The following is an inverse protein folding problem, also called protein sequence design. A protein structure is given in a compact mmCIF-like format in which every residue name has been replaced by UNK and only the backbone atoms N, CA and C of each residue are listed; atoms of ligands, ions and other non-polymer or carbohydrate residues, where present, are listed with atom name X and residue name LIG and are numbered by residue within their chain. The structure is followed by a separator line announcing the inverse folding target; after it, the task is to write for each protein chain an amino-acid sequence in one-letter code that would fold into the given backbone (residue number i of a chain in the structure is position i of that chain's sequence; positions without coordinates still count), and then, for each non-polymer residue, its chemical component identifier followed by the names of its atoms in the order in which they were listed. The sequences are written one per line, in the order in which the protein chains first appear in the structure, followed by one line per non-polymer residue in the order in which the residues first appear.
data_IF_864084852975
#
_entry.id   IF_864084852975
#
_cell.length_a   1.000
_cell.length_b   1.000
_cell.length_c   1.000
_cell.angle_alpha   90.00
_cell.angle_beta   90.00
_cell.angle_gamma   90.00
#
_symmetry.space_group_name_H-M   'P 1'
#
loop_
_entity.id
_entity.type
_entity.pdbx_description
1 polymer ?
#
# COMPACT_ATOMS: atom_id res chain seq x y z
N UNK A 1 -7.65 -25.56 24.26
CA UNK A 1 -8.30 -24.42 24.33
C UNK A 1 -8.87 -24.23 22.71
N UNK A 2 -10.08 -24.57 22.82
CA UNK A 2 -10.80 -24.97 21.42
C UNK A 2 -11.33 -23.93 21.20
N UNK A 3 -10.43 -22.68 19.88
CA UNK A 3 -11.01 -21.61 19.28
C UNK A 3 -11.79 -21.77 18.97
N UNK A 4 -13.42 -20.46 19.22
CA UNK A 4 -14.40 -20.28 19.05
C UNK A 4 -14.32 -19.70 17.49
N UNK A 5 -14.00 -20.38 16.33
CA UNK A 5 -14.09 -20.52 15.07
C UNK A 5 -15.46 -19.89 14.59
N UNK A 6 -16.55 -20.22 15.28
CA UNK A 6 -18.18 -19.49 14.41
C UNK A 6 -18.40 -18.35 14.67
N UNK A 7 -17.91 -17.60 15.24
CA UNK A 7 -18.46 -16.31 15.95
C UNK A 7 -18.38 -15.05 14.86
N UNK A 8 -19.38 -14.24 14.27
CA UNK A 8 -19.52 -13.50 13.38
C UNK A 8 -19.28 -12.34 13.75
N UNK A 9 -17.41 -11.81 13.20
CA UNK A 9 -17.67 -10.30 13.86
C UNK A 9 -17.17 -9.15 12.37
N UNK A 10 -17.08 -7.55 12.98
CA UNK A 10 -17.04 -6.70 12.15
C UNK A 10 -15.44 -7.48 10.94
N UNK A 11 -14.70 -7.69 11.75
CA UNK A 11 -13.50 -7.55 11.02
C UNK A 11 -13.41 -8.74 10.28
N UNK A 12 -13.70 -9.85 10.41
CA UNK A 12 -14.45 -10.96 9.65
C UNK A 12 -14.71 -10.56 8.11
N UNK A 13 -15.77 -9.70 8.34
CA UNK A 13 -16.48 -9.50 7.39
C UNK A 13 -15.69 -8.42 6.53
N UNK A 14 -14.81 -7.57 7.27
CA UNK A 14 -14.22 -6.49 6.64
C UNK A 14 -13.19 -7.22 5.80
N UNK A 15 -12.60 -8.19 6.41
CA UNK A 15 -11.40 -9.17 5.61
C UNK A 15 -12.06 -9.49 4.13
N UNK A 16 -13.03 -10.27 4.63
CA UNK A 16 -13.77 -11.04 3.58
C UNK A 16 -13.82 -9.87 2.38
N UNK A 17 -14.58 -8.60 2.45
CA UNK A 17 -14.86 -7.92 1.72
C UNK A 17 -13.70 -7.04 0.74
N UNK A 18 -12.30 -7.30 1.61
CA UNK A 18 -10.85 -6.93 1.31
C UNK A 18 -10.87 -7.77 0.21
N UNK A 19 -10.89 -8.72 0.43
CA UNK A 19 -10.29 -10.26 0.05
C UNK A 19 -10.82 -10.69 -1.40
N UNK A 20 -12.00 -9.72 -1.41
CA UNK A 20 -13.06 -9.54 -2.96
C UNK A 20 -12.31 -8.52 -3.96
N UNK A 21 -10.88 -7.76 -3.58
CA UNK A 21 -10.48 -6.86 -3.90
C UNK A 21 -11.15 -5.49 -4.03
N UNK A 22 -12.43 -5.20 -3.31
CA UNK A 22 -13.24 -3.81 -3.08
C UNK A 22 -12.52 -3.16 -1.78
N UNK A 23 -12.15 -1.96 -2.49
CA UNK A 23 -11.04 -1.05 -1.12
C UNK A 23 -12.48 -0.74 -0.23
N UNK A 24 -12.35 -0.77 1.25
CA UNK A 24 -12.68 -0.63 2.16
C UNK A 24 -11.94 0.81 3.44
N UNK A 25 -12.54 1.49 4.02
CA UNK A 25 -11.59 2.66 4.68
C UNK A 25 -12.83 2.64 6.20
N UNK A 26 -12.34 2.13 7.12
CA UNK A 26 -13.27 2.37 8.75
C UNK A 26 -12.68 3.86 9.36
N UNK A 27 -14.60 4.12 9.36
CA UNK A 27 -14.75 5.41 9.44
C UNK A 27 -14.98 5.96 10.78
N UNK A 28 -15.37 4.62 11.61
CA UNK A 28 -16.33 4.85 12.84
C UNK A 28 -16.47 3.27 13.54
N UNK A 29 -16.84 3.10 14.48
CA UNK A 29 -16.96 1.75 15.23
C UNK A 29 -18.30 0.81 14.67
N UNK A 30 -18.85 1.42 13.95
CA UNK A 30 -20.04 1.22 12.49
C UNK A 30 -20.16 1.59 11.14
N UNK A 31 -19.52 2.40 11.12
CA UNK A 31 -18.84 3.39 10.08
C UNK A 31 -18.14 2.59 8.99
N UNK A 32 -17.87 2.24 7.78
CA UNK A 32 -16.89 2.23 6.51
C UNK A 32 -17.59 2.79 5.36
N UNK A 33 -16.21 3.60 5.05
CA UNK A 33 -16.76 3.62 3.22
C UNK A 33 -16.72 3.07 2.38
N UNK A 34 -17.61 2.67 1.45
CA UNK A 34 -17.02 1.36 0.73
C UNK A 34 -16.80 1.88 -0.81
N UNK A 35 -16.14 1.98 -1.61
CA UNK A 35 -15.83 1.97 -3.15
C UNK A 35 -16.56 0.50 -3.98
N UNK A 36 -17.56 1.23 -4.31
CA UNK A 36 -18.92 0.62 -4.78
C UNK A 36 -19.14 1.10 -6.25
N UNK A 37 -18.52 2.03 -6.64
CA UNK A 37 -18.54 2.54 -7.97
C UNK A 37 -17.01 2.88 -8.25
N UNK A 38 -15.79 2.87 -9.53
CA UNK A 38 -14.84 4.03 -9.96
C UNK A 38 -15.58 5.08 -9.33
N UNK A 39 -14.36 5.74 -8.44
CA UNK A 39 -14.13 7.37 -8.24
C UNK A 39 -15.08 7.87 -6.96
N UNK A 40 -16.03 6.77 -6.02
CA UNK A 40 -16.93 7.10 -5.82
C UNK A 40 -16.91 5.90 -4.18
N UNK A 41 -16.63 6.85 -3.09
CA UNK A 41 -16.79 6.42 -1.85
C UNK A 41 -18.04 6.64 -1.19
N UNK A 42 -18.66 5.65 -1.11
CA UNK A 42 -19.99 5.64 -0.60
C UNK A 42 -19.71 5.21 1.11
N UNK A 43 -20.23 6.26 1.86
CA UNK A 43 -20.69 6.06 3.64
C UNK A 43 -21.79 4.65 3.34
N UNK A 44 -21.18 3.80 4.23
CA UNK A 44 -21.92 2.74 5.03
C UNK A 44 -22.09 2.40 6.21
N UNK A 45 -23.04 2.35 6.78
CA UNK A 45 -23.46 1.92 8.27
C UNK A 45 -23.37 0.34 8.28
N UNK A 46 -22.35 -0.51 9.62
CA UNK A 46 -22.04 -1.73 9.46
C UNK A 46 -23.11 -2.39 10.33
N UNK A 47 -23.71 -3.41 10.11
CA UNK A 47 -24.71 -4.24 11.38
C UNK A 47 -23.96 -5.50 10.99
N UNK A 48 -22.96 -6.13 12.06
CA UNK A 48 -22.94 -7.28 12.57
C UNK A 48 -24.38 -8.33 12.97
N UNK A 49 -24.44 -9.53 12.28
CA UNK A 49 -25.59 -10.35 12.87
C UNK A 49 -25.17 -11.68 13.10
N UNK A 50 -25.45 -12.48 14.26
CA UNK A 50 -24.88 -13.71 14.64
C UNK A 50 -25.86 -14.68 13.48
N UNK A 51 -26.84 -14.47 13.15
CA UNK A 51 -27.69 -15.06 12.02
C UNK A 51 -28.51 -13.83 10.74
N UNK A 52 -28.83 -14.52 9.98
CA UNK A 52 -29.66 -13.73 8.72
C UNK A 52 -30.48 -12.96 9.61
N UNK A 53 -30.72 -11.90 8.98
CA UNK A 53 -31.90 -10.90 9.42
C UNK A 53 -33.19 -11.19 8.72
N UNK A 54 -34.33 -11.02 9.40
CA UNK A 54 -35.67 -11.23 8.41
C UNK A 54 -36.22 -10.36 7.68
N UNK A 55 -36.69 -10.80 6.67
CA UNK A 55 -37.21 -9.04 6.08
C UNK A 55 -37.69 -7.72 6.59
N UNK A 56 -38.32 -8.11 7.54
CA UNK A 56 -39.04 -7.13 8.57
C UNK A 56 -38.05 -6.34 9.13
N UNK A 57 -36.84 -7.12 9.46
CA UNK A 57 -35.88 -6.20 10.27
C UNK A 57 -34.59 -5.62 9.30
N UNK A 58 -34.91 -5.63 8.13
CA UNK A 58 -33.94 -5.16 7.05
C UNK A 58 -34.34 -3.90 6.71
N UNK A 59 -36.11 -4.49 6.42
CA UNK A 59 -36.48 -2.97 6.26
C UNK A 59 -36.82 -2.17 6.91
N UNK A 60 -36.65 -2.58 7.93
CA UNK A 60 -36.77 -1.31 9.45
C UNK A 60 -35.28 -0.76 9.71
N UNK A 61 -34.04 -1.81 9.18
CA UNK A 61 -32.97 -1.30 9.25
C UNK A 61 -32.37 -0.09 8.10
N UNK A 62 -33.48 -0.70 6.95
CA UNK A 62 -32.70 0.44 5.42
C UNK A 62 -33.73 1.74 5.79
N UNK A 63 -34.94 1.92 6.27
CA UNK A 63 -35.34 3.22 6.58
C UNK A 63 -34.64 3.96 7.59
N UNK A 64 -34.44 3.33 8.78
CA UNK A 64 -33.14 3.93 9.56
C UNK A 64 -32.58 4.31 9.08
N UNK A 65 -31.04 4.04 8.43
CA UNK A 65 -30.03 4.35 7.54
C UNK A 65 -30.77 5.54 6.73
N UNK A 66 -31.86 5.37 6.06
CA UNK A 66 -31.81 6.56 4.95
C UNK A 66 -32.53 7.93 6.08
N UNK A 67 -32.91 7.91 7.13
CA UNK A 67 -33.50 8.91 8.20
C UNK A 67 -32.24 9.80 8.90
N UNK A 68 -31.38 8.66 9.03
CA UNK A 68 -30.37 9.27 10.18
C UNK A 68 -28.73 9.23 9.55
N UNK A 69 -28.75 8.73 8.23
CA UNK A 69 -27.37 9.26 7.59
C UNK A 69 -27.46 10.25 7.03
N UNK A 70 -26.04 10.62 6.16
CA UNK A 70 -26.25 11.51 4.70
C UNK A 70 -27.08 10.77 3.81
N UNK A 71 -27.66 11.83 2.52
CA UNK A 71 -28.07 11.43 1.44
C UNK A 71 -27.42 10.28 0.61
N UNK A 72 -27.83 9.00 0.68
CA UNK A 72 -27.32 7.97 -0.02
C UNK A 72 -26.32 7.31 0.86
N UNK A 73 -26.69 7.02 2.03
CA UNK A 73 -25.81 5.73 3.05
C UNK A 73 -26.20 4.76 2.79
N UNK A 74 -25.31 3.29 2.69
CA UNK A 74 -25.50 1.85 2.37
C UNK A 74 -25.66 1.47 3.94
N UNK A 75 -26.52 0.32 3.54
CA UNK A 75 -26.97 -0.62 4.94
C UNK A 75 -25.61 -1.84 4.28
N UNK A 76 -24.83 -1.71 5.37
CA UNK A 76 -23.60 -3.26 4.77
C UNK A 76 -24.44 -4.11 6.28
N UNK A 77 -24.72 -5.44 6.04
CA UNK A 77 -24.79 -6.20 6.71
C UNK A 77 -23.40 -7.17 6.57
N UNK A 78 -23.04 -7.73 7.92
CA UNK A 78 -22.42 -8.77 8.30
C UNK A 78 -22.84 -10.21 8.73
N UNK A 79 -23.12 -11.33 7.89
CA UNK A 79 -23.78 -12.23 8.31
C UNK A 79 -22.88 -13.68 8.68
N UNK A 80 -23.21 -14.52 8.74
CA UNK A 80 -22.83 -15.62 8.82
C UNK A 80 -23.25 -16.78 7.29
N UNK A 81 -24.10 -16.36 6.56
CA UNK A 81 -24.52 -17.51 5.40
C UNK A 81 -25.46 -16.15 4.80
N UNK A 82 -25.18 -16.66 3.41
CA UNK A 82 -26.24 -15.76 2.48
C UNK A 82 -27.78 -16.56 2.06
N UNK A 83 -28.87 -16.18 2.70
CA UNK A 83 -30.14 -16.52 2.29
C UNK A 83 -30.51 -16.45 1.20
N UNK A 84 -31.63 -16.91 0.14
CA UNK A 84 -32.15 -16.80 -0.56
C UNK A 84 -32.78 -15.12 -0.56
N UNK A 85 -33.75 -14.85 0.26
CA UNK A 85 -33.85 -13.96 0.66
C UNK A 85 -33.20 -12.58 0.85
N UNK A 86 -31.40 -12.72 1.54
CA UNK A 86 -31.31 -11.84 1.73
C UNK A 86 -30.46 -11.28 0.00
N UNK A 87 -30.14 -12.60 -0.79
CA UNK A 87 -30.11 -12.32 -2.61
C UNK A 87 -31.22 -11.24 -2.96
N UNK A 88 -32.14 -11.83 -2.86
CA UNK A 88 -32.93 -10.87 -3.33
C UNK A 88 -33.16 -9.37 -3.09
N UNK A 89 -33.28 -9.45 -1.79
CA UNK A 89 -33.42 -8.04 -1.43
C UNK A 89 -32.23 -7.06 -1.40
N UNK A 90 -31.05 -7.81 -1.81
CA UNK A 90 -29.67 -6.62 -2.26
C UNK A 90 -29.92 -6.13 -3.66
N UNK A 91 -30.71 -7.63 -4.34
CA UNK A 91 -30.63 -7.44 -5.85
C UNK A 91 -31.47 -6.23 -6.38
N UNK A 92 -32.66 -6.24 -5.49
CA UNK A 92 -33.63 -4.65 -5.45
C UNK A 92 -32.97 -3.61 -5.34
N UNK A 93 -32.62 -4.17 -3.79
CA UNK A 93 -31.91 -2.08 -2.91
C UNK A 93 -30.81 -2.24 -3.28
N UNK A 94 -30.48 -1.28 -4.17
CA UNK A 94 -29.10 -0.76 -4.39
C UNK A 94 -28.21 -0.41 -3.17
N UNK A 95 -28.94 0.10 -2.68
CA UNK A 95 -27.95 1.24 -0.66
C UNK A 95 -28.09 -0.40 0.35
N UNK A 96 -28.38 -1.71 -0.43
CA UNK A 96 -27.97 -3.03 0.44
C UNK A 96 -26.56 -3.48 0.11
N UNK A 97 -25.71 -3.92 1.07
CA UNK A 97 -24.52 -4.54 1.11
C UNK A 97 -24.54 -5.61 2.22
N UNK A 98 -23.93 -6.59 1.34
CA UNK A 98 -23.61 -7.70 2.56
C UNK A 98 -22.53 -8.84 2.12
N UNK A 99 -21.83 -8.92 3.39
CA UNK A 99 -20.83 -9.88 3.75
C UNK A 99 -20.70 -11.25 4.42
N UNK A 100 -20.99 -12.68 3.27
CA UNK A 100 -21.66 -13.70 4.38
C UNK A 100 -20.37 -14.58 3.98
N UNK A 101 -19.96 -14.66 5.64
CA UNK A 101 -18.73 -14.95 6.07
C UNK A 101 -18.64 -17.17 5.31
N UNK A 102 -19.21 -17.85 5.47
CA UNK A 102 -19.55 -19.29 5.21
C UNK A 102 -19.72 -19.18 4.03
N UNK A 103 -19.72 -18.58 3.23
CA UNK A 103 -20.47 -18.69 1.84
C UNK A 103 -19.26 -17.75 1.07
N UNK A 104 -18.47 -16.85 1.76
CA UNK A 104 -17.02 -16.25 1.03
C UNK A 104 -17.18 -15.57 0.04
N UNK A 105 -18.46 -15.03 0.29
CA UNK A 105 -19.44 -13.91 -0.63
C UNK A 105 -19.84 -12.36 -0.31
N UNK A 106 -19.87 -11.66 -1.19
CA UNK A 106 -20.07 -10.28 -0.87
C UNK A 106 -20.87 -9.90 -2.03
N UNK A 107 -22.15 -9.47 -1.54
CA UNK A 107 -22.83 -8.76 -2.84
C UNK A 107 -23.00 -7.07 -1.97
N UNK A 108 -22.57 -6.43 -3.31
CA UNK A 108 -22.66 -4.71 -3.48
C UNK A 108 -23.13 -4.10 -4.87
N UNK A 109 -24.25 -3.69 -4.69
CA UNK A 109 -24.85 -2.89 -5.83
C UNK A 109 -25.59 -4.25 -6.63
N UNK A 110 -25.61 -5.04 -6.13
CA UNK A 110 -26.59 -6.02 -6.53
C UNK A 110 -25.12 -7.12 -7.41
N UNK A 111 -24.63 -6.70 -7.40
CA UNK A 111 -23.40 -7.73 -8.06
C UNK A 111 -22.70 -8.45 -6.86
N UNK A 112 -22.44 -9.63 -7.21
CA UNK A 112 -21.85 -11.03 -6.43
C UNK A 112 -20.20 -10.68 -6.85
N UNK A 113 -19.25 -10.93 -5.67
CA UNK A 113 -18.01 -11.10 -5.76
C UNK A 113 -18.15 -12.23 -4.65
N UNK A 114 -16.77 -12.88 -4.72
CA UNK A 114 -15.99 -14.39 -4.52
C UNK A 114 -14.38 -13.92 -4.39
N UNK A 115 -13.98 -13.66 -3.08
CA UNK A 115 -12.35 -14.02 -3.32
C UNK A 115 -11.94 -14.97 -4.51
N UNK A 116 -10.85 -14.24 -5.15
CA UNK A 116 -10.39 -14.99 -6.18
C UNK A 116 -9.35 -16.44 -6.00
N UNK A 117 -10.55 -17.51 -6.64
CA UNK A 117 -10.19 -18.78 -6.73
C UNK A 117 -9.03 -19.01 -7.51
N UNK A 118 -7.72 -19.03 -6.73
CA UNK A 118 -7.09 -19.60 -7.64
C UNK A 118 -5.58 -20.31 -7.14
N UNK A 119 -6.00 -21.46 -7.55
CA UNK A 119 -4.87 -22.57 -6.80
C UNK A 119 -3.24 -22.43 -7.26
N UNK A 120 -2.74 -21.08 -8.10
CA UNK A 120 -1.92 -20.44 -8.09
C UNK A 120 -1.26 -19.65 -6.58
N UNK A 121 -2.31 -19.46 -5.44
CA UNK A 121 -2.32 -18.61 -4.35
C UNK A 121 -1.17 -20.15 -3.15
N UNK A 122 -1.49 -21.08 -3.25
CA UNK A 122 -1.55 -22.04 -2.14
C UNK A 122 0.28 -22.01 -1.34
N UNK A 123 0.68 -21.86 -2.85
CA UNK A 123 2.12 -21.88 -1.93
C UNK A 123 2.31 -20.55 -1.84
N UNK A 124 1.71 -18.98 -2.02
CA UNK A 124 2.08 -17.77 -1.34
C UNK A 124 1.32 -17.56 -0.01
N UNK A 125 0.41 -18.78 0.78
CA UNK A 125 -0.39 -18.54 1.38
C UNK A 125 0.40 -18.87 2.97
N UNK A 126 1.24 -19.66 2.74
CA UNK A 126 2.18 -20.09 4.19
C UNK A 126 3.04 -18.32 4.61
N UNK A 127 3.30 -17.54 3.83
CA UNK A 127 3.83 -16.39 3.88
C UNK A 127 3.35 -15.32 4.47
N UNK A 128 1.95 -15.30 4.11
CA UNK A 128 0.89 -14.13 4.47
C UNK A 128 0.61 -13.71 5.79
N UNK A 129 0.76 -14.46 6.59
CA UNK A 129 0.64 -14.68 8.42
C UNK A 129 1.38 -13.90 9.06
N UNK A 130 2.86 -13.33 8.15
CA UNK A 130 4.21 -12.46 9.17
C UNK A 130 4.06 -11.39 8.83
N UNK A 131 3.61 -10.76 9.72
CA UNK A 131 3.39 -9.44 10.45
C UNK A 131 5.05 -8.80 9.15
N UNK A 132 4.76 -7.77 8.20
CA UNK A 132 5.80 -7.37 7.70
C UNK A 132 6.57 -6.77 8.40
N UNK A 133 8.34 -7.01 8.61
CA UNK A 133 8.76 -6.09 9.38
C UNK A 133 9.37 -4.62 9.20
N UNK A 134 8.27 -4.01 8.23
CA UNK A 134 8.93 -2.48 7.51
C UNK A 134 9.10 -1.63 8.31
N UNK A 135 9.17 -1.20 9.85
CA UNK A 135 10.81 -1.24 10.77
C UNK A 135 12.13 -1.19 10.10
N UNK A 136 12.23 -2.36 10.11
CA UNK A 136 13.62 -3.03 9.74
C UNK A 136 13.76 -2.07 8.48
N UNK A 137 12.96 -2.40 7.68
CA UNK A 137 13.16 -2.00 6.48
C UNK A 137 13.51 -0.58 6.08
N UNK A 138 12.48 0.37 6.58
CA UNK A 138 12.78 1.61 6.89
C UNK A 138 14.01 2.09 7.69
N UNK A 139 14.26 1.13 8.87
CA UNK A 139 15.87 1.38 9.34
C UNK A 139 17.12 1.35 8.29
N UNK A 140 16.70 0.08 7.75
CA UNK A 140 17.83 0.34 6.68
C UNK A 140 18.17 0.62 5.86
N UNK A 141 17.22 1.67 5.13
CA UNK A 141 17.32 2.71 4.22
C UNK A 141 17.35 4.08 4.87
N UNK A 142 17.09 4.28 6.18
CA UNK A 142 17.65 5.81 7.03
C UNK A 142 19.45 5.58 7.30
N UNK A 143 19.82 4.77 7.37
CA UNK A 143 21.22 4.18 8.08
C UNK A 143 21.72 4.27 6.63
N UNK A 144 21.72 3.45 5.91
CA UNK A 144 22.31 3.99 4.67
C UNK A 144 22.31 5.65 3.21
N UNK A 145 21.90 6.54 4.43
CA UNK A 145 21.64 7.74 4.09
C UNK A 145 23.11 8.08 4.28
N UNK A 146 23.51 8.36 4.96
CA UNK A 146 24.93 9.09 5.81
C UNK A 146 25.90 8.26 6.61
N UNK A 147 27.13 8.16 6.93
CA UNK A 147 28.43 7.88 7.38
C UNK A 147 28.27 8.42 9.20
N UNK A 148 27.22 9.45 9.24
CA UNK A 148 27.46 10.07 10.32
C UNK A 148 26.35 9.13 11.52
N UNK A 149 26.96 8.68 12.89
CA UNK A 149 26.46 8.16 13.62
C UNK A 149 25.01 9.06 14.40
N UNK A 150 24.04 8.59 14.53
CA UNK A 150 22.62 9.09 14.39
C UNK A 150 22.26 8.27 15.85
N UNK A 151 21.52 8.84 16.84
CA UNK A 151 21.16 8.29 17.80
C UNK A 151 19.11 7.98 17.55
N UNK A 152 18.97 6.57 18.10
CA UNK A 152 17.48 6.38 18.38
C UNK A 152 16.38 6.77 17.89
N UNK A 153 16.51 7.62 18.72
CA UNK A 153 15.48 8.84 17.98
C UNK A 153 15.21 9.69 17.18
N UNK A 154 16.56 9.78 16.49
CA UNK A 154 16.62 10.54 14.85
C UNK A 154 15.96 9.82 14.12
N UNK A 155 17.15 8.18 14.38
CA UNK A 155 16.66 7.13 13.54
C UNK A 155 14.99 6.36 13.60
N UNK A 156 14.23 6.48 14.47
CA UNK A 156 12.82 7.06 14.43
C UNK A 156 12.13 7.83 13.91
N UNK A 157 12.51 8.72 13.87
CA UNK A 157 12.16 10.07 13.62
C UNK A 157 12.26 9.63 11.55
N UNK A 158 13.60 9.96 11.59
CA UNK A 158 13.68 9.12 10.11
C UNK A 158 13.12 8.10 9.36
N UNK A 159 13.03 7.14 10.04
CA UNK A 159 12.05 5.80 9.56
C UNK A 159 9.98 6.17 9.64
N UNK A 160 10.28 7.11 10.11
CA UNK A 160 8.52 7.07 10.29
C UNK A 160 7.90 6.06 11.66
N UNK A 161 9.03 5.03 12.25
CA UNK A 161 8.56 4.12 13.18
C UNK A 161 9.06 4.74 15.21
N UNK A 162 8.27 4.00 15.77
CA UNK A 162 8.63 4.46 17.44
C UNK A 162 10.18 4.08 17.63
N UNK A 163 11.14 4.48 18.55
CA UNK A 163 12.05 4.19 18.95
C UNK A 163 12.04 2.52 19.50
N UNK A 164 11.29 1.98 20.00
CA UNK A 164 10.83 0.73 20.35
C UNK A 164 11.69 -0.54 19.19
N UNK A 165 10.52 0.34 17.87
CA UNK A 165 10.90 -0.70 16.88
C UNK A 165 12.48 -0.52 16.47
N UNK A 166 12.82 0.99 16.23
CA UNK A 166 14.26 0.88 16.01
C UNK A 166 15.22 -0.07 16.75
N UNK A 167 15.17 0.19 17.95
CA UNK A 167 15.84 -0.82 18.85
C UNK A 167 15.43 -2.27 18.49
N UNK A 168 14.42 -3.05 18.27
CA UNK A 168 14.34 -3.76 17.66
C UNK A 168 14.98 -4.21 16.59
N UNK A 169 15.04 -3.86 15.48
CA UNK A 169 15.04 -3.52 14.51
C UNK A 169 17.39 -3.50 13.94
N UNK A 170 17.54 -2.48 14.93
CA UNK A 170 19.11 -2.36 15.27
C UNK A 170 19.26 -3.91 16.22
N UNK A 171 18.67 -4.24 16.94
CA UNK A 171 19.10 -6.00 17.38
C UNK A 171 19.09 -7.08 16.65
N UNK A 172 18.26 -7.03 15.15
CA UNK A 172 18.34 -8.01 14.21
C UNK A 172 18.78 -7.34 12.64
N UNK A 173 19.80 -6.22 13.17
CA UNK A 173 20.69 -6.23 12.09
C UNK A 173 22.16 -6.74 12.27
N UNK A 174 22.66 -6.57 13.96
CA UNK A 174 23.96 -6.96 14.57
C UNK A 174 24.98 -6.21 13.98
N UNK A 175 25.68 -7.61 13.51
CA UNK A 175 26.69 -7.24 12.13
C UNK A 175 26.62 -6.19 11.65
N UNK A 176 25.85 -5.88 10.99
CA UNK A 176 25.37 -4.93 9.45
C UNK A 176 25.41 -3.38 10.66
N UNK A 177 25.68 -2.94 12.11
CA UNK A 177 25.15 -1.39 12.54
C UNK A 177 26.32 -1.78 13.72
N UNK A 178 27.02 -0.92 13.72
CA UNK A 178 27.50 -0.53 14.92
C UNK A 178 27.20 0.68 15.57
N UNK A 179 27.50 0.90 17.15
CA UNK A 179 27.50 1.73 18.08
C UNK A 179 28.23 2.90 18.08
N UNK A 180 28.11 4.68 16.92
CA UNK A 180 29.67 4.89 17.68
C UNK A 180 29.08 5.97 18.61
N UNK A 181 29.90 5.96 19.71
CA UNK A 181 29.15 7.25 20.92
C UNK A 181 28.25 6.99 21.33
N UNK A 182 26.96 8.19 20.94
CA UNK A 182 25.47 7.83 21.22
C UNK A 182 24.65 7.55 19.85
N UNK A 183 25.44 7.32 18.71
CA UNK A 183 24.38 7.35 17.36
C UNK A 183 24.73 5.74 16.96
N UNK A 184 24.40 5.34 15.97
CA UNK A 184 24.02 4.17 15.64
C UNK A 184 25.05 4.41 13.67
N UNK A 185 25.79 3.40 13.35
CA UNK A 185 25.83 3.97 11.76
C UNK A 185 25.93 2.18 11.10
N UNK A 186 25.85 2.25 9.90
CA UNK A 186 26.20 1.00 9.54
C UNK A 186 27.29 0.19 8.79
N UNK A 187 28.08 -1.10 8.99
CA UNK A 187 29.18 -1.13 9.23
C UNK A 187 29.67 -1.70 8.00
N UNK A 188 28.91 -1.77 7.24
CA UNK A 188 28.98 -2.36 5.55
C UNK A 188 27.74 -1.94 4.47
N UNK A 189 27.80 -0.50 3.97
CA UNK A 189 26.70 0.02 3.56
C UNK A 189 26.48 -0.81 2.15
N UNK A 190 27.00 -1.55 1.71
CA UNK A 190 27.14 -2.07 0.09
C UNK A 190 26.08 -3.30 0.89
N UNK A 191 26.82 -4.20 1.51
CA UNK A 191 26.20 -5.32 1.87
C UNK A 191 25.03 -5.43 2.09
N UNK A 192 24.51 -4.12 2.94
CA UNK A 192 23.47 -3.66 3.80
C UNK A 192 22.23 -3.13 2.63
N UNK A 193 22.79 -2.54 1.48
CA UNK A 193 22.08 -2.05 0.27
C UNK A 193 21.43 -3.19 -0.48
N UNK A 194 22.71 -4.38 -0.58
CA UNK A 194 22.00 -5.39 -1.26
C UNK A 194 21.03 -6.63 -0.65
N UNK A 195 21.38 -6.42 0.63
CA UNK A 195 20.33 -7.56 1.35
C UNK A 195 19.26 -6.97 1.60
N UNK A 196 18.93 -5.54 1.34
CA UNK A 196 17.39 -4.74 1.47
C UNK A 196 16.76 -5.30 0.56
N UNK A 197 17.68 -4.94 -0.81
CA UNK A 197 17.21 -5.04 -2.14
C UNK A 197 16.61 -6.77 -2.38
N UNK A 198 17.42 -7.87 -1.73
CA UNK A 198 16.97 -9.57 -1.28
C UNK A 198 15.99 -9.60 -0.60
N UNK A 199 15.51 -8.77 0.40
CA UNK A 199 14.60 -9.09 1.63
C UNK A 199 13.74 -8.28 1.80
N UNK A 200 12.99 -6.89 1.15
CA UNK A 200 12.16 -6.04 0.96
C UNK A 200 11.12 -6.34 0.08
N UNK A 201 10.02 -6.95 0.57
CA UNK A 201 8.55 -7.92 -0.08
C UNK A 201 8.36 -6.70 -1.05
N UNK A 202 8.40 -5.51 -1.38
CA UNK A 202 7.72 -4.46 -1.60
C UNK A 202 6.55 -3.69 -0.77
N UNK A 203 6.41 -2.51 -1.24
CA UNK A 203 5.73 -1.42 -0.65
C UNK A 203 4.13 -2.30 -0.33
N UNK A 204 3.64 -3.46 -1.09
CA UNK A 204 2.33 -3.99 -1.32
C UNK A 204 1.27 -2.90 -1.48
N UNK A 205 -0.25 -3.17 -1.26
CA UNK A 205 -1.41 -2.00 -1.14
C UNK A 205 -1.79 -2.29 -2.34
N UNK A 206 -2.54 -1.35 -2.63
CA UNK A 206 -3.43 -1.62 -4.63
C UNK A 206 -3.12 -0.65 -5.12
N UNK A 207 -2.52 -1.50 -6.45
CA UNK A 207 -2.20 -0.76 -7.75
C UNK A 207 -2.65 -1.04 -8.74
N UNK A 208 -2.79 -0.04 -9.59
CA UNK A 208 -3.35 0.03 -10.80
C UNK A 208 -2.30 0.88 -12.03
N UNK A 209 -2.67 0.22 -12.86
CA UNK A 209 -1.67 0.65 -14.30
C UNK A 209 -2.34 1.42 -15.47
N UNK A 210 -1.66 2.63 -15.85
CA UNK A 210 -1.69 3.21 -16.81
C UNK A 210 -1.38 3.19 -17.88
N UNK A 211 -1.61 4.09 -19.04
CA UNK A 211 -1.31 4.30 -19.99
C UNK A 211 -1.44 5.96 -20.53
N UNK A 212 -0.27 6.65 -20.93
CA UNK A 212 -0.05 7.67 -21.19
C UNK A 212 0.23 8.17 -22.50
N UNK A 213 0.20 8.80 -23.02
CA UNK A 213 0.78 9.78 -24.65
C UNK A 213 2.06 10.30 -24.47
N UNK A 214 2.18 10.90 -23.40
CA UNK A 214 3.58 11.80 -23.27
C UNK A 214 4.75 11.50 -22.91
N UNK A 215 5.64 11.70 -22.87
CA UNK A 215 7.17 11.46 -22.35
C UNK A 215 6.74 11.18 -20.60
N UNK A 216 7.21 9.51 -20.75
CA UNK A 216 7.14 9.33 -18.85
C UNK A 216 7.60 10.43 -17.97
N UNK A 217 8.73 11.02 -18.28
CA UNK A 217 8.57 12.09 -16.66
C UNK A 217 7.92 13.32 -17.31
N UNK A 218 7.32 13.64 -18.30
CA UNK A 218 6.04 14.40 -18.44
C UNK A 218 4.95 14.11 -17.54
N UNK A 219 4.28 12.45 -17.49
CA UNK A 219 3.20 11.92 -16.98
C UNK A 219 3.28 12.13 -15.10
N UNK A 220 4.76 11.83 -15.12
CA UNK A 220 5.20 11.61 -13.92
C UNK A 220 4.86 12.85 -13.11
N UNK A 221 5.66 13.62 -13.73
CA UNK A 221 5.38 15.66 -12.94
C UNK A 221 4.06 15.67 -12.88
N UNK A 222 3.25 15.86 -13.88
CA UNK A 222 1.55 15.70 -14.02
C UNK A 222 1.08 15.25 -12.88
N UNK A 223 1.42 13.78 -12.24
CA UNK A 223 0.79 13.52 -11.37
C UNK A 223 1.12 13.78 -10.15
N UNK A 224 2.62 14.10 -10.15
CA UNK A 224 2.64 14.49 -9.01
C UNK A 224 2.54 16.42 -8.74
N UNK A 225 2.44 16.92 -9.65
CA UNK A 225 1.07 18.22 -9.63
C UNK A 225 -0.21 18.37 -8.42
N UNK A 226 -1.04 17.28 -9.33
CA UNK A 226 -2.13 16.91 -8.95
C UNK A 226 -2.37 16.14 -8.07
N UNK A 227 -1.22 15.40 -7.24
CA UNK A 227 -1.07 15.11 -6.41
C UNK A 227 -0.62 15.36 -5.01
N UNK A 228 -0.15 16.34 -5.33
CA UNK A 228 0.26 17.11 -3.64
C UNK A 228 -0.03 17.44 -2.40
N UNK A 229 -1.85 17.41 -2.73
CA UNK A 229 -2.58 17.06 -1.60
C UNK A 229 -2.42 15.82 -1.14
N UNK A 230 -2.06 14.36 -2.00
CA UNK A 230 -2.31 13.25 -1.50
C UNK A 230 -0.81 12.58 -1.04
N UNK A 231 0.20 13.68 -0.96
CA UNK A 231 1.79 13.53 -0.43
C UNK A 231 2.37 12.00 -2.04
N UNK A 232 1.75 12.74 -3.08
CA UNK A 232 2.29 12.07 -3.80
C UNK A 232 4.18 11.60 -3.92
N UNK A 233 4.51 10.56 -4.27
CA UNK A 233 6.11 10.33 -4.27
C UNK A 233 6.58 9.54 -5.54
N UNK A 234 6.97 9.83 -6.49
CA UNK A 234 8.04 9.51 -7.67
C UNK A 234 8.91 8.21 -7.07
N UNK A 235 8.62 7.25 -7.86
CA UNK A 235 9.89 5.86 -7.92
C UNK A 235 9.89 5.72 -9.76
N UNK A 236 10.59 4.02 -9.79
CA UNK A 236 10.44 3.52 -10.62
C UNK A 236 11.69 4.43 -11.63
N UNK A 237 11.48 4.32 -12.92
CA UNK A 237 12.56 4.79 -14.05
C UNK A 237 12.49 6.34 -13.90
N UNK A 238 11.84 7.09 -13.77
CA UNK A 238 11.34 8.56 -13.39
C UNK A 238 12.32 8.81 -12.37
N UNK A 239 12.24 8.68 -11.27
CA UNK A 239 13.12 8.64 -10.02
C UNK A 239 14.43 8.03 -10.09
N UNK A 240 14.75 7.10 -10.61
CA UNK A 240 16.31 6.80 -11.01
C UNK A 240 16.60 7.36 -11.72
N UNK A 241 16.03 7.78 -13.22
CA UNK A 241 16.92 9.72 -14.26
C UNK A 241 16.57 10.62 -13.43
N UNK A 242 15.91 10.79 -12.50
CA UNK A 242 16.01 12.38 -11.62
C UNK A 242 17.08 11.77 -10.29
N UNK A 243 17.28 10.97 -9.83
CA UNK A 243 18.55 10.54 -8.83
C UNK A 243 19.97 10.24 -9.60
N UNK A 244 20.17 9.60 -10.57
CA UNK A 244 21.58 9.46 -10.87
C UNK A 244 20.60 8.97 -12.69
N UNK A 245 20.99 10.22 -13.51
CA UNK A 245 20.32 10.05 -14.63
C UNK A 245 20.88 8.94 -15.69
N UNK A 246 21.06 8.09 -16.30
CA UNK A 246 21.86 7.11 -16.89
C UNK A 246 20.78 6.64 -18.03
N UNK A 247 19.39 6.01 -17.85
CA UNK A 247 18.64 5.69 -19.22
C UNK A 247 17.23 6.34 -19.20
N UNK A 248 16.43 6.37 -20.75
CA UNK A 248 15.35 6.71 -21.25
C UNK A 248 14.68 6.38 -19.89
N UNK A 249 13.65 6.67 -19.19
CA UNK A 249 12.32 6.09 -18.47
C UNK A 249 11.26 5.59 -19.58
N UNK A 250 11.65 4.87 -19.14
CA UNK A 250 10.25 3.37 -19.96
C UNK A 250 9.26 3.46 -18.94
N UNK A 251 8.86 3.86 -17.32
CA UNK A 251 7.96 3.62 -16.90
C UNK A 251 8.27 4.34 -15.67
N UNK A 252 7.37 5.16 -15.17
CA UNK A 252 6.90 5.90 -13.72
C UNK A 252 6.09 5.00 -12.77
N UNK A 253 6.56 5.19 -11.69
CA UNK A 253 5.70 4.58 -10.41
C UNK A 253 5.04 5.57 -9.52
N UNK A 254 4.16 5.74 -8.94
CA UNK A 254 4.01 6.86 -8.21
C UNK A 254 3.24 6.15 -6.85
N UNK A 255 3.48 6.37 -5.97
CA UNK A 255 3.09 5.99 -4.64
C UNK A 255 2.02 7.28 -4.02
N UNK A 256 1.42 7.20 -3.28
CA UNK A 256 0.70 8.06 -2.68
C UNK A 256 -0.46 7.64 -1.65
N UNK A 257 -1.05 8.29 -0.50
CA UNK A 257 -1.83 8.13 0.74
C UNK A 257 -3.18 7.55 -0.24
N UNK A 258 -3.82 7.72 -0.84
CA UNK A 258 -5.13 7.47 -1.55
C UNK A 258 -5.31 7.23 -3.15
N UNK A 259 -5.88 6.84 -3.35
CA UNK A 259 -6.77 6.71 -4.89
C UNK A 259 -6.45 8.06 -5.35
N UNK A 260 -6.18 8.32 -7.02
CA UNK A 260 -6.38 9.21 -7.98
C UNK A 260 -7.56 9.21 -9.13
N UNK A 261 -8.17 9.90 -9.36
CA UNK A 261 -8.54 10.05 -10.44
C UNK A 261 -7.60 10.24 -12.28
N UNK A 262 -6.69 9.07 -12.55
CA UNK A 262 -5.60 9.57 -13.44
C UNK A 262 -6.55 10.02 -14.96
N UNK A 263 -8.15 9.34 -15.00
CA UNK A 263 -8.22 9.50 -16.31
C UNK A 263 -8.84 10.81 -16.59
N UNK A 264 -8.74 11.93 -15.52
CA UNK A 264 -9.22 13.57 -15.39
C UNK A 264 -7.99 13.82 -16.05
N UNK A 265 -6.79 13.21 -15.99
CA UNK A 265 -5.41 13.74 -16.06
C UNK A 265 -4.94 12.94 -17.72
N UNK A 266 -5.86 12.33 -18.50
CA UNK A 266 -5.41 12.00 -19.55
C UNK A 266 -4.71 10.82 -19.88
N UNK A 267 -4.88 9.94 -18.87
CA UNK A 267 -4.29 8.34 -18.36
C UNK A 267 -5.48 7.46 -18.77
N UNK A 268 -5.09 6.38 -19.74
CA UNK A 268 -6.41 5.55 -19.96
C UNK A 268 -5.65 4.05 -19.26
N UNK A 269 -6.62 3.54 -18.58
CA UNK A 269 -6.02 2.56 -17.43
C UNK A 269 -5.86 1.05 -18.44
N UNK A 270 -4.81 0.29 -18.35
CA UNK A 270 -4.03 -0.14 -19.29
C UNK A 270 -3.72 -1.48 -18.12
N UNK A 271 -3.14 -2.71 -18.80
CA UNK A 271 -2.66 -4.05 -18.30
C UNK A 271 -0.68 -3.48 -17.39
N UNK A 272 -0.77 -4.55 -16.93
CA UNK A 272 1.06 -3.84 -16.13
C UNK A 272 1.89 -3.85 -17.34
N UNK A 273 1.67 -4.81 -18.66
CA UNK A 273 2.48 -4.91 -19.53
C UNK A 273 2.68 -4.27 -20.32
N UNK A 274 1.77 -3.16 -20.69
CA UNK A 274 1.73 -1.93 -21.62
C UNK A 274 1.74 -0.52 -20.84
N UNK A 275 1.48 -0.63 -19.56
CA UNK A 275 1.81 0.81 -18.47
C UNK A 275 2.83 1.61 -18.41
N UNK A 276 2.76 2.81 -19.11
CA UNK A 276 3.52 3.67 -18.80
C UNK A 276 3.64 4.97 -17.40
N UNK A 277 2.65 4.11 -16.66
CA UNK A 277 2.65 4.86 -15.46
C UNK A 277 1.92 3.59 -14.51
N UNK A 278 2.17 3.61 -12.94
CA UNK A 278 1.55 2.94 -12.27
C UNK A 278 1.23 3.30 -10.94
N UNK A 279 0.37 3.11 -10.46
CA UNK A 279 -0.26 4.30 -9.29
C UNK A 279 -0.34 3.08 -8.23
N UNK A 280 0.31 3.49 -6.59
CA UNK A 280 -0.26 3.08 -5.80
C UNK A 280 -0.16 3.42 -4.84
N UNK A 281 -1.47 2.92 -3.83
CA UNK A 281 -1.79 2.99 -2.42
C UNK A 281 -1.34 1.78 -1.94
N UNK A 282 0.10 2.30 -1.11
CA UNK A 282 1.12 1.25 -0.55
C UNK A 282 0.53 0.68 1.13
N UNK A 283 0.70 -0.15 1.28
CA UNK A 283 0.60 -0.85 2.94
C UNK A 283 1.80 -0.93 3.78
N UNK A 284 2.84 -0.05 2.75
CA UNK A 284 4.34 0.59 3.50
C UNK A 284 4.09 1.58 3.92
N UNK A 285 4.07 2.39 4.98
CA UNK A 285 3.27 3.96 5.70
C UNK A 285 4.74 4.30 6.10
N UNK A 286 5.70 3.65 5.64
CA UNK A 286 7.01 4.12 5.91
C UNK A 286 7.80 4.94 4.88
N UNK A 287 7.63 4.69 3.78
CA UNK A 287 8.05 5.43 2.36
C UNK A 287 7.54 6.77 2.54
N UNK A 288 6.99 7.84 3.11
CA UNK A 288 7.03 9.12 3.08
C UNK A 288 8.45 9.57 4.49
N UNK A 289 8.42 9.15 5.24
CA UNK A 289 9.27 9.65 6.46
C UNK A 289 10.67 9.38 5.79
N UNK A 290 10.76 7.94 5.44
CA UNK A 290 12.28 7.61 4.43
C UNK A 290 12.40 8.79 3.61
N UNK A 291 11.44 9.15 2.65
CA UNK A 291 11.56 9.90 1.66
C UNK A 291 12.08 11.46 1.96
N UNK A 292 11.69 11.76 2.84
CA UNK A 292 11.52 13.20 3.89
C UNK A 292 12.74 13.21 4.10
N UNK A 293 13.73 11.97 4.80
CA UNK A 293 14.85 12.02 5.02
C UNK A 293 16.06 11.64 4.09
N UNK A 294 15.71 11.84 2.90
CA UNK A 294 16.47 11.98 1.70
C UNK A 294 16.60 12.91 0.96
N UNK A 295 15.26 14.28 1.39
CA UNK A 295 15.21 15.12 0.36
C UNK A 295 15.98 16.08 0.05
N UNK A 296 17.31 16.33 0.23
CA UNK A 296 18.37 16.88 0.20
C UNK A 296 18.75 16.50 -0.92
N UNK A 297 18.78 15.00 -1.91
CA UNK A 297 19.16 14.59 -2.88
C UNK A 297 18.39 14.86 -3.75
N UNK A 298 17.02 15.09 -3.58
CA UNK A 298 16.53 15.25 -4.94
C UNK A 298 15.51 16.89 -5.38
N UNK A 299 15.52 17.06 -6.71
CA UNK A 299 14.49 17.97 -7.28
C UNK A 299 13.27 17.83 -7.13
N UNK A 300 12.67 16.84 -7.23
CA UNK A 300 11.31 16.38 -7.03
C UNK A 300 10.62 14.92 -5.97
N UNK A 301 9.33 15.39 -5.52
CA UNK A 301 9.46 14.48 -4.61
C UNK A 301 9.46 13.44 -5.09
N UNK A 302 10.51 12.51 -4.55
CA UNK A 302 10.75 11.06 -5.05
C UNK A 302 10.74 10.47 -3.69
N UNK A 303 10.72 8.83 -3.46
CA UNK A 303 11.02 7.86 -2.62
C UNK A 303 12.71 7.69 -2.73
N UNK A 304 12.81 7.31 -1.58
CA UNK A 304 14.20 7.16 -1.64
C UNK A 304 14.99 6.15 -2.66
N UNK A 305 16.37 6.29 -2.64
CA UNK A 305 17.04 5.81 -3.71
C UNK A 305 16.57 4.16 -3.43
N UNK A 306 16.90 3.34 -2.68
CA UNK A 306 16.69 1.99 -2.46
C UNK A 306 15.26 1.65 -2.82
N UNK A 307 13.87 2.60 -2.92
CA UNK A 307 12.98 1.84 -2.91
C UNK A 307 12.89 2.25 -4.83
N UNK A 308 13.21 3.42 -4.89
CA UNK A 308 13.67 3.43 -6.48
C UNK A 308 14.60 2.48 -7.08
N UNK A 309 15.13 1.65 -6.41
CA UNK A 309 16.22 0.96 -7.06
C UNK A 309 15.39 -0.70 -7.02
N UNK A 310 14.34 -0.93 -6.20
CA UNK A 310 13.72 -1.89 -5.92
C UNK A 310 12.34 -1.89 -6.90
N UNK A 311 12.33 -0.79 -7.47
CA UNK A 311 11.40 -0.52 -8.58
C UNK A 311 11.10 -0.77 -10.00
N UNK A 312 12.73 -0.41 -9.99
CA UNK A 312 13.40 -0.23 -11.24
C UNK A 312 13.61 -2.47 -11.50
N UNK A 313 14.46 -3.05 -10.29
CA UNK A 313 14.61 -4.20 -10.42
C UNK A 313 12.91 -5.32 -11.09
N UNK A 314 12.06 -4.63 -10.36
CA UNK A 314 10.58 -5.22 -10.63
C UNK A 314 10.03 -4.67 -11.85
N UNK A 315 10.45 -3.36 -12.50
CA UNK A 315 9.60 -3.55 -14.06
C UNK A 315 11.00 -3.35 -15.16
N UNK A 316 12.28 -4.00 -14.38
CA UNK A 316 12.85 -4.59 -15.55
C UNK A 316 13.63 -4.06 -16.71
N UNK A 317 13.73 -4.80 -17.83
CA UNK A 317 14.57 -4.33 -19.17
C UNK A 317 16.08 -4.60 -18.74
N UNK A 318 16.71 -4.17 -20.30
CA UNK A 318 18.06 -5.08 -20.78
C UNK A 318 19.01 -4.41 -19.70
N UNK A 319 18.78 -3.18 -19.22
CA UNK A 319 19.72 -2.24 -18.81
C UNK A 319 19.30 -1.99 -17.30
N UNK A 320 18.36 -2.79 -16.41
CA UNK A 320 17.70 -2.73 -15.08
C UNK A 320 18.80 -2.74 -14.64
N UNK A 321 19.59 -3.80 -14.76
CA UNK A 321 21.07 -4.09 -13.23
C UNK A 321 21.80 -3.06 -13.56
N UNK A 322 22.10 -2.50 -14.39
CA UNK A 322 22.82 -0.91 -14.66
C UNK A 322 22.47 0.07 -13.71
N UNK A 323 21.26 0.12 -14.36
CA UNK A 323 20.66 1.60 -13.71
C UNK A 323 20.57 1.03 -11.92
N UNK A 324 20.25 -0.26 -11.17
CA UNK A 324 20.91 -0.23 -10.11
C UNK A 324 21.81 -0.05 -9.49
N UNK A 325 22.99 -0.18 -10.11
CA UNK A 325 24.08 -0.34 -10.16
C UNK A 325 24.76 1.51 -9.94
N UNK A 326 23.92 2.49 -10.76
CA UNK A 326 23.89 3.69 -10.54
C UNK A 326 23.81 4.07 -9.80
N UNK A 327 22.31 3.72 -9.35
CA UNK A 327 21.67 4.18 -7.67
C UNK A 327 22.86 3.97 -6.68
N UNK A 328 23.51 2.48 -6.63
CA UNK A 328 23.94 2.40 -5.43
C UNK A 328 25.50 2.59 -5.38
N UNK A 329 26.12 2.96 -6.96
CA UNK A 329 27.27 4.00 -6.76
C UNK A 329 26.67 5.41 -6.16
N UNK A 330 25.63 5.92 -6.17
CA UNK A 330 25.34 7.30 -6.04
C UNK A 330 25.03 7.40 -4.30
N UNK A 331 24.41 6.19 -3.46
CA UNK A 331 24.22 6.08 -2.36
C UNK A 331 25.84 5.78 -1.49
N UNK A 332 26.82 4.99 -2.14
CA UNK A 332 27.52 5.09 -1.48
C UNK A 332 28.80 5.57 -1.46
N UNK A 333 28.57 6.75 -2.62
CA UNK A 333 29.45 7.68 -2.71
C UNK A 333 29.88 8.75 -1.86
N UNK A 334 28.55 9.07 -0.90
CA UNK A 334 29.01 9.62 0.29
C UNK A 334 29.14 9.09 1.59
N UNK A 335 29.39 7.69 1.55
CA UNK A 335 30.27 6.68 2.08
C UNK A 335 31.66 6.37 2.12
N UNK A 336 32.02 7.04 0.53
CA UNK A 336 33.68 7.06 0.40
C UNK A 336 34.18 8.08 0.48
N UNK A 337 33.64 9.15 1.25
CA UNK A 337 34.22 10.48 1.30
C UNK A 337 34.88 10.49 2.81
N UNK A 338 34.10 9.76 3.37
CA UNK A 338 34.89 9.68 5.10
C UNK A 338 36.06 8.58 5.26
N UNK A 339 36.32 7.72 4.25
CA UNK A 339 37.53 6.61 4.50
C UNK A 339 38.73 7.28 3.98
N UNK A 340 38.75 8.43 3.46
CA UNK A 340 40.14 9.42 3.43
C UNK A 340 40.40 10.21 4.31
#
# INVERSE_FOLDING_TARGET
MVQNRDRVTADAGIELILSTGIPLHVTGSSAVDLWMHPGALTPATVKVRQKPPTPSEIQRDLERTEHTGPARTTLLYIVPRLTSTLREMAAVNRSLAIAALSDQTVLIDGREFRPETSNSRAELTQEHVRRQPWGRHALTRVLLRTCEPRPQTVLAKEAGVTQAAVSQALKALEDQVERHGRGWVATNPGALFDQFLATYPGPRGIRTSWYGLDPVANQARRVLEAGTGLGALLSGDAAADSISPWRIPSRAVIYAHAGMNLAKLGFAESNADSATLEYTVPADHTLWATAQAWVEASQLQTVDPLITAWDVIRIGGPDAGDAVGKLRETVLSSWAKVAE
#
